data_IF_565592930214
#
_entry.id   IF_565592930214
#
_cell.length_a   1.000
_cell.length_b   1.000
_cell.length_c   1.000
_cell.angle_alpha   90.00
_cell.angle_beta   90.00
_cell.angle_gamma   90.00
#
_symmetry.space_group_name_H-M   'P 1'
#
loop_
_entity.id
_entity.type
_entity.pdbx_description
1 polymer ?
#
# COMPACT_ATOMS: atom_id res chain seq x y z
N UNK A 1 18.90 -2.98 2.39
CA UNK A 1 18.20 -2.54 3.33
C UNK A 1 17.35 -1.92 3.22
N UNK A 2 15.78 -1.96 3.24
CA UNK A 2 14.55 -1.57 3.11
C UNK A 2 15.01 0.09 3.84
N UNK A 3 14.44 1.17 3.32
CA UNK A 3 14.08 2.65 3.76
C UNK A 3 13.80 2.79 4.55
N UNK A 4 13.88 2.99 6.18
CA UNK A 4 13.43 3.35 7.70
C UNK A 4 11.61 4.05 6.93
N UNK A 5 10.72 4.29 8.17
CA UNK A 5 9.49 4.85 7.58
C UNK A 5 10.00 6.19 7.81
N UNK A 6 9.14 7.09 7.21
CA UNK A 6 9.68 8.48 7.58
C UNK A 6 7.51 9.27 7.92
N UNK A 7 7.61 9.23 9.23
CA UNK A 7 5.93 9.56 9.35
C UNK A 7 5.52 10.90 8.87
N UNK A 8 5.94 11.46 8.09
CA UNK A 8 5.57 12.48 7.30
C UNK A 8 4.91 12.28 6.23
N UNK A 9 5.36 11.59 5.48
CA UNK A 9 5.27 11.05 4.39
C UNK A 9 4.76 9.43 3.79
N UNK A 10 5.04 8.40 4.78
CA UNK A 10 4.55 7.49 4.54
C UNK A 10 3.43 6.93 5.40
N UNK A 11 2.38 6.29 4.87
CA UNK A 11 0.62 5.47 4.86
C UNK A 11 1.07 4.77 6.13
N UNK A 12 0.67 5.15 7.08
CA UNK A 12 0.93 4.25 8.17
C UNK A 12 -0.49 4.20 9.14
N UNK A 13 -0.82 2.75 9.78
CA UNK A 13 -1.96 2.53 10.49
C UNK A 13 -1.93 1.62 11.50
N UNK A 14 -2.92 1.55 12.20
CA UNK A 14 -2.79 0.64 13.67
C UNK A 14 -2.28 0.80 14.79
N UNK A 15 -1.52 -0.46 15.40
CA UNK A 15 -0.77 0.51 17.01
C UNK A 15 0.09 1.02 16.77
N UNK A 16 0.98 2.41 17.27
CA UNK A 16 2.06 2.99 17.10
C UNK A 16 3.31 1.74 18.01
N UNK A 17 2.88 1.05 19.13
CA UNK A 17 4.23 0.35 19.57
C UNK A 17 3.74 -1.12 19.26
N UNK A 18 3.35 -1.65 18.20
CA UNK A 18 3.36 -2.98 17.64
C UNK A 18 4.36 -3.08 16.17
N UNK A 19 4.90 -4.13 16.20
CA UNK A 19 5.84 -4.12 15.19
C UNK A 19 5.38 -3.74 13.79
N UNK A 20 6.48 -3.45 13.25
CA UNK A 20 6.43 -3.22 12.13
C UNK A 20 5.99 -4.01 10.72
N UNK A 21 4.74 -3.89 10.14
CA UNK A 21 5.02 -4.37 8.52
C UNK A 21 4.92 -3.71 7.65
N UNK A 22 5.76 -3.63 6.80
CA UNK A 22 5.53 -2.62 5.62
C UNK A 22 5.67 -3.35 4.24
N UNK A 23 4.59 -3.44 3.78
CA UNK A 23 4.34 -3.78 2.65
C UNK A 23 4.67 -2.61 0.98
N UNK A 24 5.44 -3.22 -0.27
CA UNK A 24 5.29 -2.43 -1.38
C UNK A 24 4.22 -3.27 -2.08
N UNK A 25 3.42 -2.45 -2.32
CA UNK A 25 2.20 -3.19 -3.01
C UNK A 25 1.44 -2.88 -4.37
N UNK A 26 0.81 -3.55 -5.37
CA UNK A 26 0.19 -2.84 -6.03
C UNK A 26 -1.06 -3.02 -6.29
N UNK A 27 -2.30 -2.40 -6.54
CA UNK A 27 -3.73 -2.52 -6.29
C UNK A 27 -4.30 -2.99 -7.21
N UNK A 28 -3.69 -3.15 -8.53
CA UNK A 28 -3.88 -4.45 -9.83
C UNK A 28 -3.57 -5.70 -9.65
N UNK A 29 -2.45 -5.84 -9.04
CA UNK A 29 -1.90 -7.14 -8.11
C UNK A 29 -2.59 -8.40 -7.67
N UNK A 30 -3.29 -9.19 -8.32
CA UNK A 30 -4.03 -10.36 -7.69
C UNK A 30 -2.76 -10.39 -6.02
N UNK A 31 -1.77 -10.77 -6.13
CA UNK A 31 -1.25 -11.16 -4.90
C UNK A 31 -1.25 -10.15 -4.11
N UNK A 32 -1.34 -8.70 -4.34
CA UNK A 32 -0.98 -7.75 -3.41
C UNK A 32 -2.49 -8.01 -2.30
N UNK A 33 -3.51 -7.87 -3.48
CA UNK A 33 -4.86 -8.07 -2.80
C UNK A 33 -4.50 -9.59 -2.00
N UNK A 34 -4.52 -10.44 -2.21
CA UNK A 34 -4.34 -11.98 -1.24
C UNK A 34 -3.39 -11.03 0.26
N UNK A 35 -2.25 -10.28 0.09
CA UNK A 35 -1.59 -9.85 1.06
C UNK A 35 -2.33 -9.06 1.70
N UNK A 36 -3.35 -8.26 1.12
CA UNK A 36 -3.94 -7.03 2.04
C UNK A 36 -4.97 -7.57 2.76
N UNK A 37 -5.81 -8.60 2.64
CA UNK A 37 -6.60 -9.87 3.35
C UNK A 37 -5.92 -10.74 4.54
N UNK A 38 -4.64 -10.56 4.41
CA UNK A 38 -3.66 -11.49 5.40
C UNK A 38 -3.34 -10.68 6.47
N UNK A 39 -2.79 -9.58 5.97
CA UNK A 39 -2.39 -8.37 7.03
C UNK A 39 -3.45 -7.87 7.74
N UNK A 40 -5.28 -7.98 6.82
CA UNK A 40 -5.86 -7.33 7.54
C UNK A 40 -6.64 -8.48 8.63
N UNK A 41 -6.27 -9.87 8.61
CA UNK A 41 -6.41 -10.95 9.34
C UNK A 41 -5.38 -11.02 10.23
N UNK A 42 -4.06 -10.49 10.31
CA UNK A 42 -3.16 -10.40 11.15
C UNK A 42 -3.57 -9.28 12.35
N UNK A 43 -3.79 -7.77 12.26
CA UNK A 43 -3.94 -6.73 12.68
C UNK A 43 -5.33 -7.19 13.47
N UNK A 44 -6.22 -7.80 13.12
CA UNK A 44 -7.55 -8.32 13.78
C UNK A 44 -7.23 -9.37 15.04
N UNK A 45 -5.53 -9.56 15.19
CA UNK A 45 -5.29 -10.53 16.61
C UNK A 45 -4.16 -10.23 16.91
N UNK A 46 -3.20 -9.33 16.12
CA UNK A 46 -1.99 -8.92 16.93
C UNK A 46 -2.04 -7.57 16.92
N UNK A 47 -1.17 -6.79 17.75
CA UNK A 47 -0.85 -5.36 17.80
C UNK A 47 0.48 -4.90 16.77
N UNK A 48 -0.68 -4.54 15.62
CA UNK A 48 0.51 -4.63 14.55
C UNK A 48 0.88 -2.80 14.05
N UNK A 49 1.82 -2.25 13.24
CA UNK A 49 1.77 -1.23 12.75
C UNK A 49 2.13 -1.60 11.28
N UNK A 50 0.89 -1.00 10.45
CA UNK A 50 1.29 -1.41 9.23
C UNK A 50 1.33 -0.39 8.39
N UNK A 51 2.35 -0.36 7.35
CA UNK A 51 3.04 0.80 6.15
C UNK A 51 2.63 0.23 4.85
N UNK A 52 2.09 0.95 3.89
CA UNK A 52 2.45 0.71 2.42
C UNK A 52 2.65 1.79 2.14
N UNK A 53 3.51 1.08 0.68
CA UNK A 53 4.09 2.04 -0.07
C UNK A 53 3.90 1.62 -1.55
N UNK A 54 3.37 2.76 -2.68
CA UNK A 54 3.47 1.91 -4.08
C UNK A 54 4.55 1.64 -4.45
N UNK A 55 4.18 0.44 -5.13
CA UNK A 55 4.81 -0.51 -6.22
C UNK A 55 4.33 -1.16 -7.82
N UNK A 56 3.34 -0.06 -8.07
CA UNK A 56 2.74 -0.38 -9.50
C UNK A 56 3.60 -1.30 -10.55
N UNK A 57 3.48 -2.10 -11.01
CA UNK A 57 3.59 -3.22 -12.00
C UNK A 57 3.72 -2.54 -13.48
N UNK A 58 4.02 -1.06 -13.76
CA UNK A 58 3.11 -0.81 -15.27
C UNK A 58 3.03 -1.65 -16.53
N UNK A 59 4.46 -2.32 -16.33
CA UNK A 59 4.57 -3.05 -18.01
C UNK A 59 3.25 -4.23 -18.02
N UNK A 60 3.15 -5.05 -16.55
CA UNK A 60 1.83 -6.50 -16.63
C UNK A 60 0.78 -5.47 -16.29
N UNK A 61 0.40 -4.39 -15.35
CA UNK A 61 -0.70 -4.13 -14.92
C UNK A 61 -1.38 -2.41 -15.36
N UNK A 62 -2.02 -1.84 -16.27
CA UNK A 62 -2.11 -0.85 -16.73
C UNK A 62 -2.96 0.24 -16.31
N UNK A 63 -3.72 -0.36 -15.37
CA UNK A 63 -4.47 0.56 -14.39
C UNK A 63 -3.24 0.76 -12.91
N UNK A 64 -2.40 -0.32 -12.66
CA UNK A 64 -1.76 0.37 -10.98
C UNK A 64 -1.28 1.34 -10.94
N UNK A 65 -0.36 2.58 -11.66
CA UNK A 65 -0.28 3.81 -11.84
C UNK A 65 -1.66 4.77 -11.36
N UNK A 66 -2.58 4.25 -12.14
CA UNK A 66 -3.78 5.34 -11.70
C UNK A 66 -4.43 4.99 -11.02
N UNK A 67 -4.71 3.88 -10.07
CA UNK A 67 -4.87 3.44 -8.65
C UNK A 67 -4.08 3.82 -8.24
N UNK A 68 -2.70 3.97 -7.68
CA UNK A 68 -1.77 4.22 -7.06
C UNK A 68 -2.41 5.72 -6.94
N UNK A 69 -2.18 6.77 -7.76
CA UNK A 69 -2.45 8.14 -8.11
C UNK A 69 -3.98 8.38 -7.33
N UNK A 70 -4.63 7.71 -7.69
CA UNK A 70 -6.36 7.52 -6.76
C UNK A 70 -6.17 7.35 -5.04
N UNK A 71 -5.31 6.54 -4.96
CA UNK A 71 -5.31 6.19 -3.49
C UNK A 71 -4.07 7.78 -2.72
N UNK A 72 -2.81 8.31 -3.68
CA UNK A 72 -2.18 9.72 -3.03
C UNK A 72 -3.21 11.02 -3.36
N UNK A 73 -4.29 10.95 -4.42
CA UNK A 73 -5.01 12.04 -4.40
C UNK A 73 -5.75 11.78 -3.28
N UNK A 74 -6.96 11.01 -2.73
CA UNK A 74 -7.35 10.48 -1.39
C UNK A 74 -6.57 10.80 -0.46
N UNK A 75 -5.42 10.53 0.14
CA UNK A 75 -5.19 11.17 0.87
C UNK A 75 -4.60 12.64 1.11
N UNK A 76 -4.36 13.42 0.37
CA UNK A 76 -4.21 14.99 0.14
C UNK A 76 -5.76 15.29 0.99
N UNK A 77 -6.35 14.46 1.17
CA UNK A 77 -7.90 14.26 1.54
C UNK A 77 -8.30 13.97 2.78
N UNK A 78 -7.57 13.28 3.42
CA UNK A 78 -6.79 12.80 4.42
C UNK A 78 -8.09 11.08 4.36
N UNK A 79 -7.88 10.39 3.40
CA UNK A 79 -8.93 9.43 2.79
C UNK A 79 -8.43 8.37 2.46
N UNK A 80 -6.56 8.52 2.65
CA UNK A 80 -5.86 7.28 2.00
C UNK A 80 -6.28 5.87 2.66
N UNK A 81 -6.65 5.22 3.54
CA UNK A 81 -7.04 4.02 4.03
C UNK A 81 -8.41 3.50 3.24
N UNK A 82 -9.15 4.19 3.55
CA UNK A 82 -10.72 4.36 2.83
C UNK A 82 -10.66 4.11 1.50
N UNK A 83 -9.66 4.56 0.59
CA UNK A 83 -9.35 4.55 -0.72
C UNK A 83 -8.84 3.61 -0.99
N UNK A 84 -7.71 2.64 0.08
CA UNK A 84 -7.21 1.54 -0.32
C UNK A 84 -7.68 0.62 -0.27
N UNK A 85 -8.14 0.53 1.12
CA UNK A 85 -9.49 -0.50 0.71
C UNK A 85 -10.67 -1.00 -0.15
N UNK A 86 -11.16 0.76 -0.48
CA UNK A 86 -11.82 0.19 -2.05
C UNK A 86 -11.29 -0.62 -3.43
N UNK A 87 -10.23 0.14 -3.24
CA UNK A 87 -8.98 -0.38 -4.30
C UNK A 87 -8.64 -1.95 -4.29
N UNK A 88 -8.36 -2.67 -3.05
CA UNK A 88 -8.56 -3.49 -3.14
C UNK A 88 -9.69 -4.45 -3.13
N UNK A 89 -10.79 -4.21 -2.20
CA UNK A 89 -12.04 -5.12 -2.62
C UNK A 89 -12.21 -5.07 -4.21
N UNK A 90 -12.43 -3.72 -4.47
CA UNK A 90 -12.94 -3.70 -6.58
C UNK A 90 -11.48 -4.07 -7.41
N UNK A 91 -10.69 -4.74 -6.86
CA UNK A 91 -9.58 -4.46 -7.73
C UNK A 91 -9.81 -5.09 -9.76
N UNK A 92 -11.27 -5.48 -9.07
CA UNK A 92 -11.66 -5.97 -11.06
C UNK A 92 -12.04 -4.73 -11.78
N UNK A 93 -12.43 -3.46 -11.30
CA UNK A 93 -12.89 -2.33 -11.69
C UNK A 93 -11.70 -1.25 -11.15
N UNK A 94 -11.02 -0.60 -12.20
CA UNK A 94 -9.41 -0.01 -11.59
C UNK A 94 -9.71 0.98 -13.07
N UNK A 95 -10.75 0.67 -13.81
CA UNK A 95 -10.79 2.56 -14.88
C UNK A 95 -11.23 3.68 -14.67
N UNK A 96 -11.05 4.71 -15.42
CA UNK A 96 -11.23 6.16 -14.79
C UNK A 96 -12.11 6.30 -13.96
N UNK A 97 -13.28 5.57 -14.24
CA UNK A 97 -15.03 5.79 -13.88
C UNK A 97 -15.24 5.51 -12.69
N UNK A 98 -14.47 4.22 -12.21
CA UNK A 98 -14.35 3.38 -11.48
C UNK A 98 -13.98 3.90 -10.46
N UNK A 99 -12.62 4.90 -10.48
CA UNK A 99 -11.50 5.17 -9.45
C UNK A 99 -12.24 6.26 -8.69
N UNK A 100 -13.26 7.51 -9.99
CA UNK A 100 -14.19 8.26 -9.80
C UNK A 100 -14.85 7.73 -9.12
N UNK A 101 -15.69 7.05 -9.35
CA UNK A 101 -16.74 6.44 -8.62
C UNK A 101 -16.62 6.42 -6.64
N UNK A 102 -15.32 5.62 -6.99
CA UNK A 102 -14.58 5.79 -5.33
C UNK A 102 -14.17 6.90 -4.34
N UNK A 103 -14.21 7.68 -5.49
CA UNK A 103 -13.39 8.97 -4.61
C UNK A 103 -14.54 9.56 -4.17
N UNK A 104 -15.86 9.25 -5.15
CA UNK A 104 -17.18 9.88 -4.63
C UNK A 104 -18.16 9.37 -3.31
N UNK A 105 -17.79 7.92 -3.06
CA UNK A 105 -18.05 7.19 -2.30
C UNK A 105 -17.60 7.18 -1.01
N UNK A 106 -16.21 7.59 -0.94
CA UNK A 106 -15.24 7.99 0.09
C UNK A 106 -15.50 9.65 0.52
N UNK A 107 -16.49 10.43 -0.56
CA UNK A 107 -16.61 11.43 0.25
C UNK A 107 -15.55 12.90 -0.19
N UNK A 108 -14.78 12.57 -1.40
CA UNK A 108 -13.57 13.47 -1.35
C UNK A 108 -14.26 14.11 -2.48
N UNK A 109 -13.87 15.49 -2.04
CA UNK A 109 -14.07 16.55 -3.24
C UNK A 109 -13.62 16.67 -4.92
N UNK A 110 -14.45 16.04 -5.24
CA UNK A 110 -14.11 15.25 -6.91
C UNK A 110 -13.26 16.54 -7.98
N UNK A 111 -13.14 17.68 -7.84
CA UNK A 111 -13.02 18.72 -8.61
C UNK A 111 -11.00 18.32 -8.69
N UNK A 112 -11.26 18.49 -7.56
CA UNK A 112 -9.41 18.35 -6.25
C UNK A 112 -9.07 16.95 -6.65
N UNK A 113 -10.09 16.10 -6.62
CA UNK A 113 -9.47 14.49 -7.07
C UNK A 113 -9.20 14.36 -8.34
N UNK A 114 -9.81 14.85 -9.53
CA UNK A 114 -9.30 15.02 -10.68
C UNK A 114 -8.14 15.70 -11.02
N UNK A 115 -8.29 17.03 -10.59
CA UNK A 115 -7.14 17.84 -10.33
C UNK A 115 -5.82 16.82 -9.83
N UNK A 116 -5.57 16.44 -8.21
CA UNK A 116 -4.42 16.13 -7.31
C UNK A 116 -4.18 14.69 -8.73
N UNK A 117 -4.72 13.83 -9.04
CA UNK A 117 -4.33 12.57 -9.40
C UNK A 117 -3.23 12.62 -10.44
N UNK A 118 -3.55 13.65 -11.18
CA UNK A 118 -2.35 13.94 -12.25
C UNK A 118 -1.67 14.86 -12.13
N UNK A 119 -0.98 15.88 -10.97
CA UNK A 119 -0.57 16.77 -9.99
C UNK A 119 0.80 15.52 -9.88
N UNK A 120 1.91 16.94 -9.99
CA UNK A 120 3.35 16.49 -9.48
C UNK A 120 3.68 16.19 -8.15
N UNK A 121 2.87 16.22 -7.32
CA UNK A 121 3.72 15.88 -6.28
C UNK A 121 2.76 14.75 -6.00
N UNK A 122 1.74 13.97 -6.26
CA UNK A 122 1.31 12.95 -6.45
C UNK A 122 2.23 12.03 -6.89
N UNK A 123 2.70 12.35 -8.20
CA UNK A 123 3.49 11.20 -8.90
C UNK A 123 4.52 11.00 -8.48
N UNK A 124 5.19 12.23 -7.95
CA UNK A 124 6.56 12.52 -7.03
C UNK A 124 6.24 11.20 -5.84
N UNK A 125 5.26 11.54 -5.32
CA UNK A 125 5.04 10.84 -4.27
C UNK A 125 5.20 9.34 -4.21
N UNK A 126 4.54 8.74 -5.25
CA UNK A 126 4.48 7.35 -5.88
C UNK A 126 6.04 6.91 -6.51
N UNK A 127 6.74 7.74 -7.13
CA UNK A 127 7.85 7.72 -7.82
C UNK A 127 8.85 7.48 -6.57
N UNK A 128 9.03 8.23 -5.25
CA UNK A 128 9.55 8.33 -4.31
C UNK A 128 9.51 6.15 -3.55
N UNK A 129 8.48 5.91 -3.60
CA UNK A 129 7.89 4.59 -3.04
C UNK A 129 8.88 3.62 -3.89
N UNK A 130 8.45 3.74 -5.42
CA UNK A 130 9.29 3.17 -6.48
C UNK A 130 10.57 2.85 -6.27
N UNK A 131 11.49 4.16 -6.13
CA UNK A 131 12.63 4.30 -5.83
C UNK A 131 13.55 3.55 -5.20
N UNK A 132 13.01 3.76 -3.52
CA UNK A 132 13.23 3.83 -2.26
C UNK A 132 13.01 1.89 -2.27
N UNK A 133 11.83 1.10 -3.14
CA UNK A 133 11.95 0.02 -3.35
C UNK A 133 12.76 -0.65 -4.31
N UNK A 134 13.28 0.08 -5.06
CA UNK A 134 14.39 -0.76 -5.95
C UNK A 134 16.27 -0.25 -5.60
N UNK A 135 16.17 0.78 -4.44
CA UNK A 135 17.04 0.95 -4.30
C UNK A 135 17.25 0.01 -2.50
N UNK A 136 16.77 -0.66 -2.56
CA UNK A 136 16.74 -1.51 -1.43
C UNK A 136 17.49 -2.52 -1.50
N UNK A 137 16.86 -3.36 -3.20
CA UNK A 137 17.86 -4.51 -3.78
C UNK A 137 17.10 -5.28 -3.66
N UNK A 138 15.68 -5.79 -2.60
CA UNK A 138 15.22 -6.61 -2.32
C UNK A 138 13.55 -6.72 -3.01
N UNK A 139 12.76 -5.46 -3.30
CA UNK A 139 11.77 -5.54 -3.88
C UNK A 139 11.88 -5.44 -5.51
N UNK A 140 11.49 -6.94 -5.83
CA UNK A 140 11.65 -7.15 -7.03
C UNK A 140 10.23 -7.57 -8.18
N UNK A 141 8.92 -7.40 -6.88
CA UNK A 141 7.65 -7.47 -7.32
C UNK A 141 6.41 -7.23 -6.03
N UNK A 142 5.38 -7.52 -6.46
CA UNK A 142 4.24 -7.40 -5.57
C UNK A 142 3.45 -8.41 -5.16
N UNK A 143 2.94 -8.87 -3.71
CA UNK A 143 3.41 -7.80 -2.63
C UNK A 143 5.13 -8.87 -2.13
N UNK A 144 5.90 -7.19 -1.88
CA UNK A 144 7.03 -7.55 -0.92
C UNK A 144 7.13 -7.15 0.43
N UNK A 145 7.00 -7.66 1.46
CA UNK A 145 7.05 -7.15 2.15
C UNK A 145 7.77 -7.35 3.34
N UNK A 146 8.06 -6.53 4.70
CA UNK A 146 9.41 -6.30 5.10
C UNK A 146 8.84 -6.33 6.87
N UNK A 147 9.04 -7.13 7.99
CA UNK A 147 9.10 -7.04 9.16
C UNK A 147 10.11 -6.44 10.09
N UNK A 148 10.08 -4.88 10.79
CA UNK A 148 10.62 -4.53 10.98
C UNK A 148 11.78 -3.99 10.16
N UNK A 149 12.00 -3.84 9.10
CA UNK A 149 13.08 -3.69 8.02
C UNK A 149 13.66 -5.24 7.46
N UNK A 150 13.23 -6.06 7.94
CA UNK A 150 13.98 -7.33 7.21
C UNK A 150 12.70 -7.53 6.70
N UNK A 151 13.46 -8.38 5.40
CA UNK A 151 12.53 -8.90 4.24
C UNK A 151 11.64 -10.62 4.79
N UNK A 152 10.66 -10.26 4.54
CA UNK A 152 10.01 -11.66 4.64
C UNK A 152 9.96 -12.45 3.44
N UNK A 153 10.56 -13.86 3.83
CA UNK A 153 10.43 -14.75 2.84
C UNK A 153 9.86 -15.35 3.23
N UNK A 154 8.98 -16.07 2.38
CA UNK A 154 7.87 -16.98 2.34
C UNK A 154 6.84 -17.03 2.38
N UNK A 155 5.48 -17.75 3.04
CA UNK A 155 3.99 -17.09 3.14
C UNK A 155 3.92 -16.50 3.65
N UNK A 156 2.70 -15.30 2.72
CA UNK A 156 2.65 -13.74 3.74
C UNK A 156 1.12 -14.43 4.31
N UNK A 157 0.61 -16.02 4.53
CA UNK A 157 -1.00 -15.89 5.13
C UNK A 157 -0.86 -15.70 6.57
N UNK A 158 -1.48 -15.35 7.33
CA UNK A 158 -1.82 -14.82 8.52
C UNK A 158 -1.18 -15.50 9.31
N UNK A 159 -1.30 -16.73 9.21
CA UNK A 159 -0.46 -17.69 10.19
C UNK A 159 1.11 -17.55 10.33
N UNK A 160 1.76 -17.68 8.92
CA UNK A 160 3.71 -17.06 8.70
C UNK A 160 3.48 -16.00 9.00
N UNK A 161 3.12 -15.05 9.00
CA UNK A 161 3.16 -13.49 9.48
C UNK A 161 3.17 -13.31 11.11
N UNK A 162 1.62 -14.10 11.88
CA UNK A 162 2.05 -13.86 13.08
C UNK A 162 3.11 -14.70 13.68
N UNK A 163 3.93 -15.65 13.18
CA UNK A 163 4.33 -16.87 13.73
C UNK A 163 5.85 -15.59 13.81
N UNK A 164 5.86 -15.02 12.77
CA UNK A 164 7.82 -14.10 12.38
C UNK A 164 7.35 -12.87 13.22
N UNK A 165 6.01 -12.43 13.72
CA UNK A 165 5.93 -11.76 14.60
C UNK A 165 5.77 -12.16 15.61
N UNK A 166 5.72 -13.42 16.43
CA UNK A 166 6.49 -13.27 17.38
C UNK A 166 7.66 -13.88 18.06
N UNK A 167 8.50 -14.05 16.97
CA UNK A 167 10.24 -14.40 16.43
C UNK A 167 10.49 -13.25 17.52
N UNK A 168 11.67 -13.27 17.62
CA UNK A 168 12.48 -12.19 17.89
C UNK A 168 13.34 -11.54 16.81
N UNK A 169 13.25 -10.10 16.98
CA UNK A 169 13.81 -9.63 15.86
C UNK A 169 15.52 -9.89 15.43
N UNK A 170 15.88 -10.50 14.08
CA UNK A 170 17.06 -10.94 14.49
C UNK A 170 18.40 -10.00 14.04
#
# INVERSE_FOLDING_TARGET
MVQPLDPEVDHVRGDPDGRLILEYGDYECPYSRMAFREVQRVESRAPVRFAFRHFPLTEIHPHALAAAAAAEAAAVQGRFWEMHELLFHRQKALDEDALRGYAEQVGLDLARFDGDRGGDSVLARIRRDVESGLASGEVRGTPTLFIDGVLHEGSYDAAALLGRLRSDPA
#
